data_IF_496375065058
#
_entry.id   IF_496375065058
#
_cell.length_a   1.000
_cell.length_b   1.000
_cell.length_c   1.000
_cell.angle_alpha   90.00
_cell.angle_beta   90.00
_cell.angle_gamma   90.00
#
_symmetry.space_group_name_H-M   'P 1'
#
loop_
_entity.id
_entity.type
_entity.pdbx_description
1 polymer ?
#
# COMPACT_ATOMS: atom_id res chain seq x y z
N UNK A 1 -47.68 18.61 5.95
CA UNK A 1 -47.16 17.63 6.68
C UNK A 1 -46.30 17.19 5.67
N UNK A 2 -44.94 17.15 5.39
CA UNK A 2 -44.36 17.43 4.26
C UNK A 2 -42.92 15.67 4.67
N UNK A 3 -43.36 14.52 4.78
CA UNK A 3 -42.27 13.40 4.89
C UNK A 3 -40.81 13.67 3.87
N UNK A 4 -40.82 14.43 4.40
CA UNK A 4 -38.72 15.23 4.29
C UNK A 4 -38.42 14.47 5.36
N UNK A 5 -38.15 13.62 6.00
CA UNK A 5 -37.16 12.48 7.27
C UNK A 5 -36.52 12.32 6.79
N UNK A 6 -34.99 12.27 7.11
CA UNK A 6 -33.46 11.64 7.19
C UNK A 6 -33.70 10.84 5.32
N UNK A 7 -32.83 11.52 5.20
CA UNK A 7 -32.06 11.07 4.24
C UNK A 7 -30.79 10.53 4.90
N UNK A 8 -30.47 9.57 5.78
CA UNK A 8 -29.28 9.69 6.51
C UNK A 8 -28.01 9.72 5.51
N UNK A 9 -26.72 10.42 4.97
CA UNK A 9 -25.91 10.09 4.30
C UNK A 9 -25.00 8.89 4.16
N UNK A 10 -24.80 8.33 5.04
CA UNK A 10 -24.35 7.03 5.49
C UNK A 10 -24.76 5.90 5.09
N UNK A 11 -26.15 6.05 4.75
CA UNK A 11 -27.19 5.18 4.15
C UNK A 11 -26.87 5.02 2.62
N UNK A 12 -27.47 6.59 2.38
CA UNK A 12 -27.15 6.49 1.16
C UNK A 12 -25.91 6.13 0.30
N UNK A 13 -24.93 6.49 0.65
CA UNK A 13 -23.46 6.37 0.69
C UNK A 13 -23.33 4.68 0.55
N UNK A 14 -23.48 4.24 1.53
CA UNK A 14 -23.11 2.52 1.91
C UNK A 14 -24.22 1.64 0.52
N UNK A 15 -25.64 2.38 0.41
CA UNK A 15 -25.89 1.77 -0.60
C UNK A 15 -25.13 2.27 -1.86
N UNK A 16 -24.84 3.28 -2.31
CA UNK A 16 -24.34 3.10 -3.31
C UNK A 16 -22.83 2.63 -3.72
N UNK A 17 -22.06 2.89 -2.68
CA UNK A 17 -20.82 1.45 -2.91
C UNK A 17 -21.33 0.20 -3.20
N UNK A 18 -22.28 -0.41 -2.45
CA UNK A 18 -22.84 -1.58 -2.53
C UNK A 18 -23.53 -1.99 -3.96
N UNK A 19 -24.01 -0.77 -4.91
CA UNK A 19 -24.27 -0.70 -6.20
C UNK A 19 -23.45 -0.77 -6.94
N UNK A 20 -22.40 -0.27 -6.69
CA UNK A 20 -20.84 0.40 -7.49
C UNK A 20 -20.13 -1.01 -7.75
N UNK A 21 -19.74 -1.21 -6.28
CA UNK A 21 -18.59 -2.44 -6.40
C UNK A 21 -19.25 -3.66 -5.57
N UNK A 22 -20.23 -3.91 -5.69
CA UNK A 22 -21.16 -5.21 -5.05
C UNK A 22 -20.97 -5.11 -4.01
N UNK A 23 -21.31 -6.47 -3.20
CA UNK A 23 -21.86 -6.51 -1.50
C UNK A 23 -20.18 -6.50 -0.80
N UNK A 24 -19.62 -7.64 -1.37
CA UNK A 24 -17.97 -7.83 -1.13
C UNK A 24 -17.37 -7.06 -1.10
N UNK A 25 -16.88 -6.17 -1.95
CA UNK A 25 -16.04 -5.24 -2.23
C UNK A 25 -16.26 -4.14 -0.84
N UNK A 26 -17.39 -3.85 -1.24
CA UNK A 26 -17.94 -2.99 0.26
C UNK A 26 -18.02 -3.30 1.41
N UNK A 27 -18.16 -4.32 1.89
CA UNK A 27 -17.68 -5.29 2.73
C UNK A 27 -16.21 -5.48 3.42
N UNK A 28 -15.37 -5.53 2.19
CA UNK A 28 -13.49 -5.51 2.37
C UNK A 28 -13.79 -3.52 3.05
N UNK A 29 -14.14 -3.12 2.02
CA UNK A 29 -14.08 -1.46 2.35
C UNK A 29 -14.15 -1.02 3.89
N UNK A 30 -15.43 -1.27 4.01
CA UNK A 30 -16.18 -1.06 5.55
C UNK A 30 -15.00 -1.57 6.77
N UNK A 31 -14.61 -3.11 6.68
CA UNK A 31 -13.47 -3.61 7.48
C UNK A 31 -12.04 -3.06 7.45
N UNK A 32 -11.47 -2.38 6.27
CA UNK A 32 -10.91 -1.72 6.20
C UNK A 32 -10.19 -1.04 6.02
N UNK A 33 -11.38 0.28 5.53
CA UNK A 33 -11.16 1.49 5.40
C UNK A 33 -12.24 2.25 6.52
N UNK A 34 -12.73 1.07 7.04
CA UNK A 34 -13.70 1.98 8.31
C UNK A 34 -14.91 2.63 7.57
N UNK A 35 -15.22 2.69 5.97
CA UNK A 35 -15.57 3.83 5.39
C UNK A 35 -16.10 3.35 4.06
N UNK A 36 -17.70 2.81 3.57
CA UNK A 36 -17.51 2.46 2.40
C UNK A 36 -17.18 3.99 1.42
N UNK A 37 -16.20 3.68 0.28
CA UNK A 37 -15.72 4.83 -0.74
C UNK A 37 -16.28 4.21 -2.51
N UNK A 38 -16.60 5.10 -3.12
CA UNK A 38 -17.16 4.66 -4.70
C UNK A 38 -15.90 6.04 -5.11
N UNK A 39 -15.30 5.24 -6.06
CA UNK A 39 -14.29 5.63 -6.78
C UNK A 39 -13.90 4.86 -8.06
N UNK A 40 -13.23 5.17 -8.95
CA UNK A 40 -13.05 4.69 -10.45
C UNK A 40 -11.66 3.78 -10.03
N UNK A 41 -11.77 2.77 -10.17
CA UNK A 41 -10.05 1.95 -10.30
C UNK A 41 -9.17 1.69 -11.01
N UNK A 42 -7.97 2.23 -10.96
CA UNK A 42 -7.09 3.04 -11.37
C UNK A 42 -6.04 1.86 -11.89
N UNK A 43 -5.51 1.46 -11.14
CA UNK A 43 -4.94 0.29 -11.30
C UNK A 43 -4.89 -1.07 -10.02
N UNK A 44 -3.83 -1.91 -10.36
CA UNK A 44 -3.53 -2.92 -9.40
C UNK A 44 -1.99 -3.14 -9.65
N UNK A 45 -0.96 -3.59 -8.48
CA UNK A 45 -0.10 -3.50 -8.24
C UNK A 45 0.39 -5.05 -8.08
N UNK A 46 1.93 -5.24 -8.11
CA UNK A 46 2.10 -6.73 -8.43
C UNK A 46 1.79 -7.80 -6.97
N UNK A 47 1.56 -6.95 -6.00
CA UNK A 47 0.71 -7.54 -4.68
C UNK A 47 -0.27 -7.86 -4.56
N UNK A 48 -1.17 -7.08 -5.68
CA UNK A 48 -2.98 -7.60 -5.38
C UNK A 48 -3.67 -6.03 -4.44
N UNK A 49 -2.79 -5.21 -4.86
CA UNK A 49 -3.22 -3.90 -3.72
C UNK A 49 -3.85 -3.25 -5.00
N UNK A 50 -5.27 -2.76 -4.83
CA UNK A 50 -6.16 -1.77 -5.95
C UNK A 50 -6.03 -0.42 -5.74
N UNK A 51 -5.44 0.33 -6.63
CA UNK A 51 -6.00 1.74 -6.33
C UNK A 51 -7.18 2.35 -7.07
N UNK A 52 -7.41 3.33 -5.95
CA UNK A 52 -8.36 4.18 -6.74
C UNK A 52 -8.80 5.22 -6.38
N UNK A 53 -9.48 6.23 -7.57
CA UNK A 53 -9.68 7.75 -7.68
C UNK A 53 -10.91 8.25 -7.76
N UNK A 54 -10.73 9.45 -6.35
CA UNK A 54 -12.56 9.79 -7.06
C UNK A 54 -12.33 11.50 -7.05
N UNK A 55 -12.45 12.35 -7.86
CA UNK A 55 -11.94 13.70 -7.66
C UNK A 55 -13.05 14.20 -7.27
N UNK A 56 -14.35 13.91 -7.34
CA UNK A 56 -15.09 14.32 -6.54
C UNK A 56 -15.09 14.35 -5.05
N UNK A 57 -14.51 13.96 -4.54
CA UNK A 57 -14.34 13.73 -2.87
C UNK A 57 -12.71 14.81 -2.90
N UNK A 58 -13.14 15.14 -1.28
CA UNK A 58 -12.12 16.28 -1.08
C UNK A 58 -10.80 15.58 -0.47
N UNK A 59 -9.57 16.99 -0.91
CA UNK A 59 -8.43 17.05 -1.41
C UNK A 59 -7.62 15.86 -0.19
N UNK A 60 -7.12 14.67 -0.33
CA UNK A 60 -6.03 14.03 0.16
C UNK A 60 -7.09 13.21 0.92
N UNK A 61 -8.81 12.91 0.29
CA UNK A 61 -9.25 11.51 0.39
C UNK A 61 -9.58 11.01 -0.96
N UNK A 62 -9.46 11.76 -1.81
CA UNK A 62 -9.82 11.33 -3.38
C UNK A 62 -8.55 9.86 -3.89
N UNK A 63 -7.54 9.99 -3.80
CA UNK A 63 -6.92 8.36 -3.66
C UNK A 63 -6.75 7.63 -2.45
N UNK A 64 -7.35 6.35 -2.51
CA UNK A 64 -6.64 5.28 -1.56
C UNK A 64 -6.22 3.79 -2.46
N UNK A 65 -6.11 2.69 -1.45
CA UNK A 65 -5.32 1.89 -1.70
C UNK A 65 -6.37 1.13 -1.03
N UNK A 66 -6.54 0.21 -1.90
CA UNK A 66 -7.57 -1.50 -1.10
C UNK A 66 -6.79 -2.58 -1.06
N UNK A 67 -5.78 -2.89 0.01
CA UNK A 67 -4.87 -3.82 0.14
C UNK A 67 -5.42 -5.80 -0.18
N UNK A 68 -4.55 -6.14 -0.58
CA UNK A 68 -5.05 -7.75 -0.48
C UNK A 68 -5.37 -8.28 0.81
N UNK A 69 -3.75 -8.12 1.37
CA UNK A 69 -3.19 -8.74 2.28
C UNK A 69 -4.56 -8.02 3.06
N UNK A 70 -4.70 -9.18 5.15
CA UNK A 70 -5.52 -9.16 5.99
C UNK A 70 -4.64 -8.05 6.64
N UNK A 71 -3.56 -8.49 7.25
CA UNK A 71 -2.67 -7.83 7.54
C UNK A 71 -1.89 -6.97 6.82
N UNK A 72 -2.31 -5.43 6.31
CA UNK A 72 -2.18 -4.57 5.37
C UNK A 72 -0.97 -3.65 6.47
N UNK A 73 -0.22 -3.16 5.37
CA UNK A 73 0.60 -2.07 6.23
C UNK A 73 1.06 -0.80 4.93
N UNK A 74 1.06 0.11 5.37
CA UNK A 74 1.05 1.21 4.40
C UNK A 74 2.99 0.87 4.06
N UNK A 75 3.91 0.34 4.14
CA UNK A 75 5.16 -0.58 3.54
C UNK A 75 5.19 -1.67 2.61
N UNK A 76 3.35 -2.26 2.08
CA UNK A 76 3.12 -2.70 1.03
C UNK A 76 2.59 -2.17 -0.15
N UNK A 77 3.14 -0.40 -0.33
CA UNK A 77 2.94 -0.56 -1.24
C UNK A 77 3.87 0.13 -2.35
N UNK A 78 4.20 -0.20 -3.49
CA UNK A 78 5.85 -0.15 -4.26
C UNK A 78 5.78 1.12 -4.40
N UNK A 79 6.80 1.56 -4.55
CA UNK A 79 7.49 2.89 -4.80
C UNK A 79 7.00 3.80 -5.93
N UNK A 80 6.53 3.24 -6.73
CA UNK A 80 5.92 3.64 -8.26
C UNK A 80 4.55 4.46 -7.83
N UNK A 81 4.09 3.19 -7.15
CA UNK A 81 2.00 3.52 -6.70
C UNK A 81 2.45 4.60 -5.72
N UNK A 82 3.28 4.29 -4.70
CA UNK A 82 3.52 5.50 -3.52
C UNK A 82 3.67 6.77 -4.06
N UNK A 83 4.19 7.11 -5.23
CA UNK A 83 4.34 8.70 -5.74
C UNK A 83 2.85 8.72 -6.20
N UNK A 84 2.27 7.81 -7.12
CA UNK A 84 0.90 8.15 -7.42
C UNK A 84 -0.03 8.41 -5.69
N UNK A 85 0.01 7.70 -5.07
CA UNK A 85 -0.94 7.80 -4.04
C UNK A 85 -0.87 9.11 -3.15
N UNK A 86 0.47 9.39 -3.11
CA UNK A 86 1.23 10.68 -2.23
C UNK A 86 1.00 11.97 -3.15
N UNK A 87 0.23 11.77 -3.98
CA UNK A 87 0.05 13.32 -5.03
C UNK A 87 1.64 13.29 -5.76
N UNK A 88 2.75 12.83 -5.41
CA UNK A 88 3.94 13.41 -6.12
C UNK A 88 4.03 14.07 -7.50
N UNK A 89 2.96 12.72 -8.23
CA UNK A 89 2.97 12.71 -9.67
C UNK A 89 1.49 12.50 -9.59
N UNK A 90 0.49 13.14 -11.22
CA UNK A 90 -0.60 12.76 -11.61
C UNK A 90 -0.29 11.51 -12.41
N UNK A 91 0.77 11.33 -12.62
CA UNK A 91 1.13 9.70 -14.20
C UNK A 91 0.78 8.81 -13.22
N UNK A 92 -0.12 7.76 -13.96
CA UNK A 92 0.17 6.40 -13.31
C UNK A 92 1.08 5.72 -13.76
N UNK A 93 1.79 4.62 -12.74
CA UNK A 93 2.98 3.65 -12.93
C UNK A 93 3.09 3.07 -14.07
N UNK A 94 1.91 3.14 -14.64
CA UNK A 94 1.59 1.93 -16.11
C UNK A 94 2.54 3.14 -17.03
N UNK A 95 2.37 4.36 -17.20
CA UNK A 95 2.49 5.05 -18.89
C UNK A 95 3.36 5.64 -18.42
N UNK A 96 4.25 5.76 -17.53
CA UNK A 96 5.84 6.16 -17.68
C UNK A 96 6.99 4.98 -18.10
N UNK A 97 7.60 5.39 -19.34
CA UNK A 97 9.05 5.33 -19.74
C UNK A 97 10.10 5.03 -19.07
N UNK A 98 10.37 5.16 -17.96
CA UNK A 98 11.49 5.33 -17.03
C UNK A 98 12.31 3.69 -17.02
N UNK A 99 13.47 3.88 -17.40
CA UNK A 99 13.77 2.52 -17.43
C UNK A 99 14.18 2.56 -16.16
N UNK A 100 14.36 0.72 -15.45
CA UNK A 100 14.39 0.71 -14.44
C UNK A 100 16.24 0.58 -14.45
N UNK A 101 16.89 1.21 -13.87
CA UNK A 101 18.31 1.00 -13.86
C UNK A 101 18.79 -0.66 -12.89
N UNK A 102 19.88 -1.23 -13.50
CA UNK A 102 20.40 -2.50 -13.15
C UNK A 102 20.06 -2.96 -11.75
N UNK A 103 20.26 -1.83 -11.01
CA UNK A 103 20.48 -1.90 -9.56
C UNK A 103 19.54 -2.43 -8.66
N UNK A 104 17.96 -1.71 -9.63
CA UNK A 104 16.79 -1.85 -9.08
C UNK A 104 16.62 -2.98 -8.35
N UNK A 105 16.19 -3.78 -7.38
CA UNK A 105 15.63 -4.52 -6.57
C UNK A 105 14.09 -4.25 -6.91
N UNK A 106 13.28 -5.56 -6.39
CA UNK A 106 12.04 -5.64 -6.17
C UNK A 106 11.63 -5.00 -5.03
N UNK A 107 10.15 -4.56 -4.87
CA UNK A 107 9.60 -3.87 -3.46
C UNK A 107 9.43 -5.27 -2.44
N UNK A 108 10.03 -4.80 -1.66
CA UNK A 108 9.49 -5.45 -0.56
C UNK A 108 8.88 -4.49 1.08
N UNK A 109 7.97 -5.36 1.39
CA UNK A 109 7.17 -4.96 3.07
C UNK A 109 7.98 -4.72 3.85
N UNK A 110 7.82 -3.87 5.06
CA UNK A 110 8.64 -3.64 6.40
C UNK A 110 9.28 -4.67 7.06
N UNK A 111 10.04 -5.32 7.32
CA UNK A 111 10.15 -6.30 8.38
C UNK A 111 10.40 -6.35 9.57
N UNK A 112 10.14 -4.89 10.06
CA UNK A 112 10.55 -4.69 11.37
C UNK A 112 9.86 -5.31 12.54
N UNK A 113 10.42 -6.06 13.30
CA UNK A 113 9.66 -6.71 14.37
C UNK A 113 9.41 -8.26 13.61
N UNK A 114 9.84 -8.65 13.07
CA UNK A 114 9.99 -10.08 12.60
C UNK A 114 11.33 -10.71 12.36
N UNK A 115 11.55 -12.18 11.75
CA UNK A 115 13.00 -12.30 12.11
C UNK A 115 13.86 -11.84 10.83
N UNK A 116 12.95 -11.95 9.79
CA UNK A 116 13.30 -11.21 8.75
C UNK A 116 13.47 -9.87 9.33
N UNK A 117 14.03 -9.00 10.02
CA UNK A 117 14.18 -7.87 10.22
C UNK A 117 15.57 -7.32 9.89
N UNK A 118 15.99 -6.17 9.25
CA UNK A 118 17.77 -6.03 9.02
C UNK A 118 18.36 -6.01 10.18
N UNK A 119 19.57 -6.67 10.17
CA UNK A 119 20.43 -7.14 11.26
C UNK A 119 21.74 -6.38 10.86
N UNK A 120 21.91 -5.13 11.26
CA UNK A 120 23.42 -4.48 11.24
C UNK A 120 24.43 -4.98 11.74
N UNK A 121 25.43 -5.56 10.99
CA UNK A 121 26.48 -6.04 11.57
C UNK A 121 28.12 -5.27 10.69
N UNK A 122 29.41 -5.50 11.58
CA UNK A 122 30.55 -5.22 11.47
C UNK A 122 30.82 -5.75 9.81
N UNK A 123 30.82 -4.82 8.96
CA UNK A 123 31.42 -5.35 7.35
C UNK A 123 32.90 -5.10 7.16
N UNK A 124 33.25 -4.56 8.25
CA UNK A 124 34.89 -5.13 8.56
C UNK A 124 35.43 -6.15 9.26
N UNK A 125 36.68 -6.36 8.50
CA UNK A 125 37.08 -7.47 9.08
C UNK A 125 37.84 -7.24 10.57
N UNK A 126 38.21 -8.48 11.25
CA UNK A 126 39.13 -8.54 12.55
C UNK A 126 40.46 -7.41 11.77
N UNK A 127 40.58 -5.93 12.73
CA UNK A 127 42.11 -5.50 12.06
C UNK A 127 43.43 -5.95 12.44
N UNK A 128 43.49 -6.59 12.98
CA UNK A 128 44.54 -7.13 13.40
C UNK A 128 44.21 -8.74 13.60
N UNK A 129 45.17 -9.87 13.01
CA UNK A 129 44.88 -11.15 13.38
C UNK A 129 45.15 -11.81 14.64
N UNK A 130 44.65 -12.94 15.48
CA UNK A 130 45.23 -13.26 16.23
C UNK A 130 46.31 -14.85 15.75
N UNK A 131 47.19 -14.67 16.62
CA UNK A 131 47.83 -15.84 16.30
C UNK A 131 47.61 -16.84 16.53
N UNK A 132 47.37 -18.19 15.69
CA UNK A 132 46.92 -19.87 15.39
C UNK A 132 47.81 -20.84 16.72
N UNK A 133 47.86 -21.08 17.47
CA UNK A 133 48.58 -21.77 17.63
C UNK A 133 48.75 -23.01 17.54
N UNK A 134 49.69 -23.59 17.02
CA UNK A 134 50.13 -25.19 16.24
C UNK A 134 50.51 -25.97 17.76
N UNK A 135 49.87 -27.20 18.60
CA UNK A 135 50.32 -27.75 19.33
C UNK A 135 51.13 -29.06 18.59
N UNK A 136 52.79 -29.01 18.95
CA UNK A 136 53.19 -30.20 18.23
C UNK A 136 52.72 -31.22 18.89
N UNK A 137 52.79 -32.85 18.25
CA UNK A 137 52.59 -33.80 19.33
C UNK A 137 53.88 -35.03 19.14
#
# INVERSE_FOLDING_TARGET
>A
MTILQMRNPVIVGTLKAVQTHGIRNTFKQIVTLDTPKVGTLVGKDQFGNEYYENRMDVMGRDRWVLYDKWNYDATQVPPEWHQWLSRFTDDLPSETTIPKPFYTTESTENYTGTTAAFKSYSTVKTKVSAWDPVSRR
#
